data_IF_472217416741
#
_entry.id   IF_472217416741
#
_cell.length_a   1.000
_cell.length_b   1.000
_cell.length_c   1.000
_cell.angle_alpha   90.00
_cell.angle_beta   90.00
_cell.angle_gamma   90.00
#
_symmetry.space_group_name_H-M   'P 1'
#
loop_
_entity.id
_entity.type
_entity.pdbx_description
1 polymer ?
#
# COMPACT_ATOMS: atom_id res chain seq x y z
N UNK A 1 -14.17 -23.39 7.41
CA UNK A 1 -13.67 -21.85 6.25
C UNK A 1 -12.78 -22.50 5.27
N UNK A 2 -12.56 -22.78 4.48
CA UNK A 2 -11.66 -22.54 2.83
C UNK A 2 -10.79 -21.37 2.79
N UNK A 3 -9.76 -20.92 3.04
CA UNK A 3 -9.23 -19.79 2.45
C UNK A 3 -8.74 -20.30 1.29
N UNK A 4 -8.91 -19.56 0.27
CA UNK A 4 -8.58 -19.33 -1.43
C UNK A 4 -7.39 -18.36 -1.79
N UNK A 5 -6.19 -18.56 -2.03
CA UNK A 5 -5.34 -17.65 -2.52
C UNK A 5 -6.21 -17.29 -3.72
N UNK A 6 -6.40 -15.83 -3.51
CA UNK A 6 -7.47 -14.92 -4.69
C UNK A 6 -6.42 -14.13 -5.34
N UNK A 7 -6.11 -14.13 -6.82
CA UNK A 7 -5.11 -13.27 -7.58
C UNK A 7 -5.92 -12.49 -8.03
N UNK A 8 -5.87 -11.04 -8.22
CA UNK A 8 -6.42 -10.00 -8.89
C UNK A 8 -5.58 -8.72 -9.60
N UNK A 9 -6.27 -8.07 -11.19
CA UNK A 9 -5.39 -7.66 -11.84
C UNK A 9 -5.07 -6.15 -11.07
N UNK A 10 -4.30 -5.53 -10.82
CA UNK A 10 -3.85 -4.34 -10.47
C UNK A 10 -3.03 -3.61 -11.76
N UNK A 11 -3.88 -2.09 -12.03
CA UNK A 11 -3.60 -1.68 -13.06
C UNK A 11 -2.84 -0.29 -12.54
N UNK A 12 -3.54 0.03 -11.74
CA UNK A 12 -2.54 1.49 -11.05
C UNK A 12 -2.80 1.10 -9.36
N UNK A 13 -1.41 1.68 -8.91
CA UNK A 13 -1.60 2.03 -7.68
C UNK A 13 -1.92 3.54 -6.64
N UNK A 14 -2.61 3.77 -5.62
CA UNK A 14 -2.44 5.41 -5.44
C UNK A 14 -2.75 5.74 -3.84
N UNK A 15 -2.22 6.80 -3.23
CA UNK A 15 -2.40 7.09 -2.11
C UNK A 15 -3.99 7.55 -1.70
N UNK A 16 -4.80 7.18 -0.85
CA UNK A 16 -6.16 7.57 -0.36
C UNK A 16 -6.36 7.94 0.83
N UNK A 17 -7.61 8.21 1.42
CA UNK A 17 -7.89 8.23 2.78
C UNK A 17 -8.44 6.74 3.18
N UNK A 18 -8.54 5.50 2.43
CA UNK A 18 -8.91 4.43 3.27
C UNK A 18 -8.37 3.12 2.11
N UNK A 19 -8.09 2.10 2.46
CA UNK A 19 -7.10 0.92 1.81
C UNK A 19 -8.65 0.27 0.88
N UNK A 20 -8.91 0.37 -0.41
CA UNK A 20 -9.70 -0.29 -1.22
C UNK A 20 -9.40 -0.45 -2.51
N UNK A 21 -10.23 -1.51 -3.51
CA UNK A 21 -9.45 -1.53 -4.52
C UNK A 21 -10.91 -1.77 -5.12
N UNK A 22 -10.97 -0.65 -6.66
CA UNK A 22 -11.84 -0.33 -7.41
C UNK A 22 -11.17 -0.48 -8.99
N UNK A 23 -12.30 -0.60 -9.97
CA UNK A 23 -12.02 -0.69 -10.94
C UNK A 23 -10.36 -0.84 -11.65
N UNK A 24 -9.76 -1.74 -10.77
CA UNK A 24 -8.47 -2.44 -11.14
C UNK A 24 -7.50 -1.05 -10.44
N UNK A 25 -7.84 -0.19 -9.69
CA UNK A 25 -6.87 0.87 -9.04
C UNK A 25 -6.68 0.65 -7.22
N UNK A 26 -6.21 0.20 -7.06
CA UNK A 26 -5.74 -0.28 -5.64
C UNK A 26 -5.17 1.48 -4.69
N UNK A 27 -6.35 1.72 -4.05
CA UNK A 27 -5.65 3.31 -3.15
C UNK A 27 -5.67 2.62 -1.78
N UNK A 28 -4.47 2.78 -1.46
CA UNK A 28 -3.53 2.84 -0.22
C UNK A 28 -3.68 4.00 0.57
N UNK A 29 -4.39 3.45 1.90
CA UNK A 29 -4.01 4.25 3.29
C UNK A 29 -2.34 4.72 3.81
N UNK A 30 -2.37 6.05 3.36
CA UNK A 30 -0.47 6.10 3.92
C UNK A 30 -0.54 6.15 5.42
N UNK A 31 -1.36 6.65 6.35
CA UNK A 31 -1.45 7.07 7.20
C UNK A 31 -0.70 5.38 7.44
N UNK A 32 -2.20 4.32 7.75
CA UNK A 32 -2.52 3.46 8.25
C UNK A 32 -1.06 2.67 7.71
N UNK A 33 -0.61 2.23 6.79
CA UNK A 33 0.71 2.14 6.67
C UNK A 33 1.87 2.87 7.43
N UNK A 34 2.27 3.63 7.48
CA UNK A 34 2.88 4.29 8.22
C UNK A 34 2.79 4.15 10.33
N UNK A 35 1.54 4.36 10.07
CA UNK A 35 1.66 3.85 11.46
C UNK A 35 2.09 2.70 12.01
N UNK A 36 1.53 1.57 11.01
CA UNK A 36 1.98 0.02 11.39
C UNK A 36 3.23 -0.28 11.05
N UNK A 37 4.05 0.48 10.24
CA UNK A 37 5.54 0.36 10.38
C UNK A 37 6.30 0.80 11.48
N UNK A 38 5.51 2.49 11.79
CA UNK A 38 5.99 3.25 12.91
C UNK A 38 5.99 2.12 14.30
N UNK A 39 4.84 1.08 14.75
CA UNK A 39 4.65 0.42 15.26
C UNK A 39 6.24 -0.27 16.00
N UNK A 40 7.13 -0.52 14.93
CA UNK A 40 8.38 -1.01 15.15
C UNK A 40 9.30 0.02 15.63
N UNK A 41 9.67 -0.51 16.94
CA UNK A 41 10.49 0.23 17.87
C UNK A 41 12.02 0.59 17.17
N UNK A 42 12.35 -0.02 16.51
CA UNK A 42 13.56 0.11 15.54
C UNK A 42 13.69 1.29 14.89
N UNK A 43 12.20 1.65 14.17
CA UNK A 43 11.73 2.42 12.90
C UNK A 43 12.19 3.91 13.73
N UNK A 44 13.37 4.85 13.20
CA UNK A 44 13.13 6.32 13.36
C UNK A 44 12.26 6.99 12.91
N UNK A 45 12.45 6.76 11.42
CA UNK A 45 11.36 7.69 10.60
C UNK A 45 11.62 6.63 9.53
N UNK A 46 9.83 6.94 8.60
CA UNK A 46 9.64 5.86 7.63
C UNK A 46 8.61 7.03 6.67
N UNK A 47 9.22 6.67 5.36
CA UNK A 47 8.54 7.70 4.23
C UNK A 47 7.89 6.21 3.16
N UNK A 48 6.66 6.54 3.04
CA UNK A 48 6.09 5.56 1.98
C UNK A 48 5.98 6.24 0.65
N UNK A 49 6.39 5.92 -1.04
CA UNK A 49 6.36 5.84 -2.06
C UNK A 49 5.92 4.76 -2.40
N UNK A 50 4.79 5.37 -4.10
CA UNK A 50 4.31 4.26 -4.85
C UNK A 50 5.33 5.00 -6.08
N UNK A 51 6.23 3.88 -6.43
CA UNK A 51 6.98 4.38 -7.49
C UNK A 51 6.73 3.60 -8.86
N UNK A 52 6.78 3.42 -10.26
CA UNK A 52 6.48 2.96 -11.31
C UNK A 52 7.98 2.66 -12.07
N UNK A 53 7.93 1.62 -12.84
CA UNK A 53 9.89 1.12 -13.27
C UNK A 53 9.60 2.62 -13.86
N UNK A 54 11.33 2.93 -13.83
CA UNK A 54 11.68 3.91 -13.89
C UNK A 54 11.72 5.26 -13.64
N UNK A 55 10.98 5.20 -12.13
CA UNK A 55 11.23 6.46 -11.36
C UNK A 55 12.48 6.50 -10.68
N UNK A 56 13.23 7.32 -10.47
CA UNK A 56 13.92 7.84 -9.48
C UNK A 56 13.87 8.32 -8.18
N UNK A 57 13.69 7.51 -7.45
CA UNK A 57 13.43 7.53 -6.00
C UNK A 57 14.44 7.53 -5.20
#
# INVERSE_FOLDING_TARGET
MKLEIGNFHVKDIIFGGSTSFSNGILTINKKECLDFVMSDEHITEAELYIVKPGDKV
#
